data_IF_157570577940
#
_entry.id   IF_157570577940
#
_cell.length_a   1.000
_cell.length_b   1.000
_cell.length_c   1.000
_cell.angle_alpha   90.00
_cell.angle_beta   90.00
_cell.angle_gamma   90.00
#
_symmetry.space_group_name_H-M   'P 1'
#
loop_
_entity.id
_entity.type
_entity.pdbx_description
1 polymer ?
#
# COMPACT_ATOMS: atom_id res chain seq x y z
N UNK A 1 7.19 -31.32 -33.90
CA UNK A 1 5.72 -29.80 -32.65
C UNK A 1 6.65 -29.80 -31.36
N UNK A 2 6.72 -28.52 -31.43
CA UNK A 2 7.06 -28.24 -29.98
C UNK A 2 5.99 -28.54 -29.04
N UNK A 3 6.29 -28.69 -27.72
CA UNK A 3 5.28 -29.14 -26.57
C UNK A 3 4.59 -27.84 -26.34
N UNK A 4 3.26 -27.68 -26.13
CA UNK A 4 2.62 -26.37 -25.87
C UNK A 4 3.03 -25.88 -24.69
N UNK A 5 2.48 -24.94 -23.83
CA UNK A 5 2.93 -24.50 -22.73
C UNK A 5 1.87 -25.08 -21.90
N UNK A 6 2.19 -25.38 -20.69
CA UNK A 6 1.64 -26.27 -19.45
C UNK A 6 0.49 -24.74 -18.93
N UNK A 7 1.18 -24.02 -18.58
CA UNK A 7 0.97 -22.53 -18.17
C UNK A 7 0.68 -22.43 -16.61
N UNK A 8 1.40 -23.55 -16.22
CA UNK A 8 1.78 -23.77 -14.62
C UNK A 8 2.47 -22.43 -13.83
N UNK A 9 1.36 -22.12 -12.90
CA UNK A 9 1.73 -20.75 -11.74
C UNK A 9 2.67 -21.80 -10.82
N UNK A 10 3.65 -21.01 -10.33
CA UNK A 10 4.53 -21.87 -8.79
C UNK A 10 4.42 -20.17 -7.54
N UNK A 11 4.14 -20.84 -6.79
CA UNK A 11 3.80 -19.80 -5.62
C UNK A 11 5.40 -20.17 -4.87
N UNK A 12 6.05 -19.02 -4.50
CA UNK A 12 7.09 -19.29 -3.51
C UNK A 12 7.03 -17.90 -2.62
N UNK A 13 8.04 -18.03 -1.57
CA UNK A 13 8.42 -17.12 -0.76
C UNK A 13 9.46 -16.64 -0.98
N UNK A 14 9.56 -15.15 -1.04
CA UNK A 14 10.32 -13.74 -1.28
C UNK A 14 10.50 -12.91 0.56
N UNK A 15 11.66 -13.49 0.67
CA UNK A 15 12.61 -12.52 2.00
C UNK A 15 12.89 -11.06 1.30
N UNK A 16 12.71 -9.87 2.06
CA UNK A 16 13.35 -9.24 1.62
C UNK A 16 13.59 -8.60 3.23
N UNK A 17 15.20 -8.21 2.70
CA UNK A 17 16.43 -7.57 4.05
C UNK A 17 15.70 -6.11 4.12
N UNK A 18 15.39 -5.28 5.01
CA UNK A 18 15.29 -3.68 5.20
C UNK A 18 17.21 -3.12 5.59
N UNK A 19 17.22 -1.76 5.76
CA UNK A 19 18.01 -1.64 6.06
C UNK A 19 18.35 -1.78 7.64
N UNK A 20 17.22 -1.39 8.05
CA UNK A 20 16.75 -1.45 9.40
C UNK A 20 17.08 -2.84 10.24
N UNK A 21 17.20 -4.10 9.47
CA UNK A 21 17.37 -5.33 9.70
C UNK A 21 16.03 -6.14 10.07
N UNK A 22 14.82 -5.83 9.64
CA UNK A 22 13.27 -6.02 9.76
C UNK A 22 13.61 -6.51 8.25
N UNK A 23 12.92 -7.86 8.28
CA UNK A 23 12.67 -8.67 6.73
C UNK A 23 11.61 -8.86 6.25
N UNK A 24 11.20 -8.59 5.46
CA UNK A 24 9.58 -8.36 4.81
C UNK A 24 9.17 -9.71 4.52
N UNK A 25 8.13 -10.76 4.38
CA UNK A 25 7.72 -12.09 4.46
C UNK A 25 6.24 -11.66 2.81
N UNK A 26 7.09 -11.98 1.34
CA UNK A 26 6.29 -12.11 0.45
C UNK A 26 5.71 -13.38 -0.41
N UNK A 27 4.64 -13.75 -0.42
CA UNK A 27 4.55 -14.48 -1.18
C UNK A 27 4.03 -13.95 -2.63
N UNK A 28 5.25 -14.76 -3.87
CA UNK A 28 4.92 -14.34 -5.54
C UNK A 28 4.50 -15.63 -5.96
N UNK A 29 3.56 -15.34 -6.99
CA UNK A 29 3.41 -16.29 -7.67
C UNK A 29 3.90 -15.65 -9.04
N UNK A 30 4.31 -16.71 -9.77
CA UNK A 30 5.60 -16.86 -11.08
C UNK A 30 4.67 -17.45 -11.66
N UNK A 31 4.79 -16.94 -13.16
CA UNK A 31 4.22 -18.02 -14.22
C UNK A 31 5.08 -17.90 -15.51
N UNK A 32 4.95 -18.52 -16.58
CA UNK A 32 5.67 -18.47 -17.98
C UNK A 32 5.43 -17.48 -18.75
N UNK A 33 5.88 -16.35 -19.02
CA UNK A 33 4.73 -15.30 -20.29
C UNK A 33 5.32 -15.95 -21.53
N UNK A 34 4.42 -16.48 -22.28
CA UNK A 34 4.47 -16.75 -23.55
C UNK A 34 5.17 -15.91 -24.90
N UNK A 35 5.01 -14.18 -24.65
CA UNK A 35 5.24 -13.20 -25.21
C UNK A 35 6.42 -13.09 -25.03
N UNK A 36 6.63 -12.90 -23.88
CA UNK A 36 8.39 -12.70 -23.37
C UNK A 36 9.41 -13.89 -23.28
N UNK A 37 8.76 -14.99 -23.88
CA UNK A 37 9.67 -16.25 -23.46
C UNK A 37 10.59 -15.76 -22.02
N UNK A 38 9.84 -15.30 -20.64
CA UNK A 38 10.52 -15.34 -19.83
C UNK A 38 9.43 -15.48 -18.60
N UNK A 39 10.05 -16.11 -17.52
CA UNK A 39 8.96 -16.51 -16.23
C UNK A 39 8.64 -14.89 -15.75
N UNK A 40 7.71 -14.48 -15.15
CA UNK A 40 7.32 -13.40 -14.83
C UNK A 40 6.64 -13.35 -13.64
N UNK A 41 6.74 -12.18 -12.54
CA UNK A 41 5.98 -12.33 -11.28
C UNK A 41 4.46 -11.91 -11.99
N UNK A 42 3.56 -12.87 -11.76
CA UNK A 42 2.24 -12.63 -11.93
C UNK A 42 1.57 -11.56 -10.37
N UNK A 43 1.67 -12.09 -9.25
CA UNK A 43 1.46 -11.35 -8.03
C UNK A 43 2.40 -11.20 -7.20
N UNK A 44 1.88 -10.39 -5.63
CA UNK A 44 3.01 -10.70 -4.76
C UNK A 44 2.01 -9.88 -3.91
N UNK A 45 1.96 -10.91 -2.51
CA UNK A 45 1.27 -10.87 -1.24
C UNK A 45 2.13 -10.63 -0.02
N UNK A 46 1.89 -9.48 0.70
CA UNK A 46 2.89 -9.37 1.66
C UNK A 46 1.89 -10.29 3.24
N UNK A 47 3.33 -11.33 3.81
CA UNK A 47 2.52 -12.14 4.16
C UNK A 47 2.47 -11.58 6.07
N UNK A 48 3.91 -11.08 5.94
CA UNK A 48 4.28 -10.39 7.63
C UNK A 48 5.73 -9.41 7.63
N UNK A 49 6.36 -8.93 8.87
CA UNK A 49 7.68 -9.00 8.49
C UNK A 49 8.35 -9.72 10.32
N UNK A 50 9.88 -10.16 9.91
CA UNK A 50 10.50 -9.99 11.10
C UNK A 50 11.34 -9.39 11.51
N UNK A 51 11.12 -8.90 12.47
CA UNK A 51 11.58 -7.82 13.69
C UNK A 51 13.22 -7.81 13.36
N UNK A 52 14.27 -7.03 13.14
CA UNK A 52 15.87 -7.01 13.66
C UNK A 52 15.65 -8.08 14.80
N UNK A 53 16.68 -9.38 14.85
CA UNK A 53 16.72 -9.96 15.92
C UNK A 53 15.72 -11.07 16.43
N UNK A 54 14.74 -10.77 15.95
CA UNK A 54 13.50 -11.97 16.16
C UNK A 54 13.60 -13.37 14.88
N UNK A 55 13.26 -14.32 15.18
CA UNK A 55 12.96 -15.38 14.06
C UNK A 55 11.31 -15.38 13.23
N UNK A 56 10.41 -15.03 14.41
CA UNK A 56 8.98 -15.25 14.09
C UNK A 56 8.63 -14.08 13.22
N UNK A 57 7.58 -14.45 12.44
CA UNK A 57 6.82 -13.58 11.73
C UNK A 57 5.86 -13.25 12.04
N UNK A 58 5.20 -11.81 11.99
CA UNK A 58 4.48 -10.85 12.79
C UNK A 58 3.75 -10.40 11.66
N UNK A 59 2.13 -10.96 11.29
CA UNK A 59 1.21 -10.95 10.09
C UNK A 59 1.45 -8.86 10.24
N UNK A 60 1.20 -7.87 9.02
CA UNK A 60 1.37 -6.51 8.83
C UNK A 60 -0.63 -6.19 8.86
N UNK A 61 -0.64 -5.00 9.47
CA UNK A 61 -2.18 -4.46 9.23
C UNK A 61 -2.73 -4.40 7.68
N UNK A 62 -4.27 -5.54 7.44
CA UNK A 62 -4.20 -5.74 6.45
C UNK A 62 -4.72 -4.05 5.72
N UNK A 63 -4.26 -3.99 4.08
CA UNK A 63 -4.50 -2.83 3.24
C UNK A 63 -5.85 -2.72 3.11
N UNK A 64 -6.28 -1.11 3.59
CA UNK A 64 -7.94 -0.89 3.44
C UNK A 64 -8.24 -0.93 2.14
N UNK A 65 -9.14 -1.75 1.67
CA UNK A 65 -9.82 -1.90 0.70
C UNK A 65 -10.27 -0.81 -0.15
N UNK A 66 -10.45 -0.45 -1.02
CA UNK A 66 -10.23 0.90 -2.04
C UNK A 66 -12.34 0.67 -2.29
N UNK A 67 -12.86 -0.17 -2.27
CA UNK A 67 -14.23 -0.15 -1.94
C UNK A 67 -14.56 0.56 -0.85
N UNK A 68 -14.17 0.57 0.82
CA UNK A 68 -14.25 0.92 1.88
C UNK A 68 -14.15 2.36 1.89
N UNK A 69 -14.17 3.25 0.89
CA UNK A 69 -14.37 4.69 1.23
C UNK A 69 -15.40 4.62 2.53
N UNK A 70 -14.92 4.79 3.64
CA UNK A 70 -16.05 5.12 4.64
C UNK A 70 -15.87 6.55 4.56
N UNK A 71 -17.40 6.56 4.30
CA UNK A 71 -17.54 8.16 3.73
C UNK A 71 -17.52 8.85 5.20
N UNK A 72 -16.74 9.61 5.71
CA UNK A 72 -16.32 10.54 6.69
C UNK A 72 -17.91 10.73 7.36
N UNK A 73 -17.83 10.04 8.75
CA UNK A 73 -18.99 10.84 9.23
C UNK A 73 -19.45 11.85 9.37
N UNK A 74 -18.66 12.96 8.73
CA UNK A 74 -18.61 14.59 8.53
C UNK A 74 -18.43 15.02 7.08
N UNK A 75 -18.93 16.08 6.84
CA UNK A 75 -18.45 16.27 5.46
C UNK A 75 -17.82 17.40 5.57
N UNK A 76 -16.65 17.11 6.10
CA UNK A 76 -15.59 18.35 6.19
C UNK A 76 -14.96 18.85 4.76
N UNK A 77 -15.31 20.04 4.82
CA UNK A 77 -14.21 20.81 2.97
C UNK A 77 -13.31 21.76 3.91
N UNK A 78 -12.12 21.52 3.56
CA UNK A 78 -11.30 22.47 3.36
C UNK A 78 -11.13 23.31 2.93
N UNK A 79 -11.74 24.72 3.33
CA UNK A 79 -11.54 25.90 2.37
C UNK A 79 -10.16 26.56 3.03
N UNK A 80 -9.92 27.02 1.69
CA UNK A 80 -8.52 27.77 1.49
C UNK A 80 -9.10 29.57 1.69
N UNK A 81 -8.78 29.92 2.94
CA UNK A 81 -8.73 31.30 3.09
C UNK A 81 -7.43 32.03 2.85
N UNK A 82 -7.46 33.39 2.82
CA UNK A 82 -6.64 34.38 2.60
C UNK A 82 -6.66 35.01 3.90
N UNK A 83 -4.93 35.94 4.26
CA UNK A 83 -5.01 36.39 5.28
C UNK A 83 -6.19 37.66 5.38
N UNK A 84 -6.73 38.16 4.35
CA UNK A 84 -7.37 39.47 4.76
C UNK A 84 -9.04 38.71 5.29
N UNK A 85 -9.33 37.68 4.28
CA UNK A 85 -10.85 37.09 4.96
C UNK A 85 -10.59 37.04 6.54
N UNK A 86 -9.23 36.55 7.42
CA UNK A 86 -9.45 35.97 8.52
C UNK A 86 -9.39 37.36 9.23
N UNK A 87 -8.80 38.36 8.46
CA UNK A 87 -8.44 39.78 9.48
C UNK A 87 -9.91 40.01 9.52
N UNK A 88 -10.49 40.31 8.25
CA UNK A 88 -12.36 40.54 8.23
C UNK A 88 -12.80 40.02 9.34
N UNK A 89 -13.39 38.84 9.09
CA UNK A 89 -13.60 38.00 10.47
C UNK A 89 -13.37 38.21 11.65
N UNK A 90 -11.79 38.34 12.30
CA UNK A 90 -11.75 38.61 13.31
C UNK A 90 -11.97 40.17 13.35
N UNK A 91 -11.67 41.20 12.65
CA UNK A 91 -12.47 42.80 13.07
C UNK A 91 -13.99 42.73 13.55
N UNK A 92 -14.56 41.88 12.77
CA UNK A 92 -16.12 42.04 13.10
C UNK A 92 -16.37 41.01 14.58
N UNK A 93 -15.95 39.97 14.46
CA UNK A 93 -16.14 39.33 15.52
C UNK A 93 -15.44 40.18 16.82
N UNK A 94 -14.72 40.23 16.87
CA UNK A 94 -14.08 41.47 17.89
C UNK A 94 -14.64 42.94 18.19
N UNK A 95 -15.56 43.47 16.99
CA UNK A 95 -16.44 44.80 17.18
C UNK A 95 -14.72 45.96 17.16
N UNK A 96 -13.80 45.68 16.62
CA UNK A 96 -12.80 46.58 16.05
C UNK A 96 -12.91 46.86 14.72
N UNK A 97 -14.18 47.18 14.09
CA UNK A 97 -14.63 47.20 12.39
C UNK A 97 -15.08 48.62 12.38
#
# INVERSE_FOLDING_TARGET
MGRPLTGKTHVGIRRETRPNGDVYVYERVTGYDAKTQKTKTISTRLLGKILAGTTEMIPTRPKKSRSEVVKPPVDAVRTHVGLQRILEWAGKESGID
#
